data_IF_387916691155
#
_entry.id   IF_387916691155
#
_cell.length_a   1.000
_cell.length_b   1.000
_cell.length_c   1.000
_cell.angle_alpha   90.00
_cell.angle_beta   90.00
_cell.angle_gamma   90.00
#
_symmetry.space_group_name_H-M   'P 1'
#
loop_
_entity.id
_entity.type
_entity.pdbx_description
1 polymer ?
#
# COMPACT_ATOMS: atom_id res chain seq x y z
N UNK A 1 -19.98 2.42 17.12
CA UNK A 1 -18.65 1.64 17.05
C UNK A 1 -17.95 3.06 17.40
N UNK A 2 -16.76 2.84 18.48
CA UNK A 2 -15.97 3.59 18.64
C UNK A 2 -14.33 3.52 18.33
N UNK A 3 -14.30 4.81 17.74
CA UNK A 3 -12.69 5.15 17.02
C UNK A 3 -12.14 3.89 17.34
N UNK A 4 -11.70 3.68 18.56
CA UNK A 4 -10.56 2.91 19.30
C UNK A 4 -10.62 1.34 18.70
N UNK A 5 -12.16 0.82 19.09
CA UNK A 5 -12.40 -0.36 18.40
C UNK A 5 -12.04 -0.90 16.67
N UNK A 6 -12.17 0.39 16.01
CA UNK A 6 -12.03 0.32 14.73
C UNK A 6 -10.44 0.28 14.15
N UNK A 7 -9.66 1.15 14.89
CA UNK A 7 -8.26 0.99 15.19
C UNK A 7 -7.74 0.30 15.37
N UNK A 8 -7.96 -0.79 16.98
CA UNK A 8 -7.33 -1.69 16.96
C UNK A 8 -7.97 -3.19 15.73
N UNK A 9 -8.98 -2.78 16.03
CA UNK A 9 -9.56 -4.20 14.57
C UNK A 9 -8.60 -4.16 13.75
N UNK A 10 -8.23 -2.70 12.59
CA UNK A 10 -7.48 -2.48 11.80
C UNK A 10 -6.21 -3.02 12.29
N UNK A 11 -5.32 -2.89 13.60
CA UNK A 11 -4.29 -3.06 13.65
C UNK A 11 -3.84 -4.34 13.72
N UNK A 12 -4.63 -5.24 14.43
CA UNK A 12 -4.86 -6.96 15.01
C UNK A 12 -5.18 -7.61 13.20
N UNK A 13 -5.83 -7.07 12.66
CA UNK A 13 -6.10 -7.21 11.20
C UNK A 13 -5.28 -7.25 10.21
N UNK A 14 -4.09 -5.97 10.35
CA UNK A 14 -2.91 -5.76 9.68
C UNK A 14 -1.98 -6.84 10.06
N UNK A 15 -1.85 -7.10 11.42
CA UNK A 15 -0.70 -7.88 11.91
C UNK A 15 -0.87 -9.17 11.62
N UNK A 16 -2.49 -9.86 11.89
CA UNK A 16 -2.81 -11.13 11.17
C UNK A 16 -2.16 -11.47 9.80
N UNK A 17 -2.29 -10.50 9.19
CA UNK A 17 -2.48 -10.47 7.47
C UNK A 17 -0.50 -10.76 7.73
N UNK A 18 0.52 -9.64 8.45
CA UNK A 18 2.03 -10.22 8.24
C UNK A 18 2.55 -11.27 8.99
N UNK A 19 1.71 -11.92 9.87
CA UNK A 19 2.57 -13.18 10.86
C UNK A 19 1.88 -14.32 10.17
N UNK A 20 0.96 -14.65 9.39
CA UNK A 20 0.73 -15.50 8.19
C UNK A 20 2.13 -16.24 7.48
N UNK A 21 2.80 -16.87 7.92
CA UNK A 21 4.45 -17.55 8.35
C UNK A 21 4.64 -17.85 6.97
N UNK A 22 3.69 -17.64 5.66
CA UNK A 22 3.81 -18.11 4.25
C UNK A 22 3.53 -17.10 3.40
N UNK A 23 4.22 -16.08 2.82
CA UNK A 23 3.90 -15.36 1.63
C UNK A 23 3.47 -16.19 0.37
N UNK A 24 2.59 -17.13 0.14
CA UNK A 24 2.84 -18.09 -0.90
C UNK A 24 2.03 -17.68 -1.90
N UNK A 25 1.82 -17.32 -3.00
CA UNK A 25 0.71 -17.07 -4.29
C UNK A 25 0.08 -18.03 -4.33
N UNK A 26 -0.36 -18.64 -3.52
CA UNK A 26 -1.12 -20.07 -3.77
C UNK A 26 -0.34 -21.52 -3.28
N UNK A 27 0.98 -20.70 -3.13
CA UNK A 27 1.98 -22.10 -3.26
C UNK A 27 3.11 -22.36 -4.06
N UNK A 28 2.60 -21.14 -4.80
CA UNK A 28 3.77 -21.38 -6.05
C UNK A 28 4.65 -20.08 -6.17
N UNK A 29 5.80 -20.33 -6.46
CA UNK A 29 6.41 -19.42 -6.43
C UNK A 29 6.75 -18.44 -8.17
N UNK A 30 6.77 -17.56 -8.34
CA UNK A 30 6.69 -16.76 -9.46
C UNK A 30 7.86 -17.03 -9.87
N UNK A 31 8.13 -18.13 -10.75
CA UNK A 31 9.59 -18.30 -11.44
C UNK A 31 9.95 -17.76 -12.58
N UNK A 32 8.72 -17.25 -13.68
CA UNK A 32 8.89 -16.39 -14.60
C UNK A 32 8.22 -14.73 -14.51
N UNK A 33 8.63 -14.23 -15.35
CA UNK A 33 8.59 -12.74 -15.50
C UNK A 33 7.04 -12.59 -16.08
N UNK A 34 6.55 -12.84 -16.86
CA UNK A 34 5.13 -12.66 -16.44
C UNK A 34 4.46 -13.39 -14.76
N UNK A 35 4.98 -14.41 -14.66
CA UNK A 35 3.92 -14.79 -13.43
C UNK A 35 4.33 -13.82 -12.33
N UNK A 36 5.60 -13.03 -12.26
CA UNK A 36 5.37 -12.20 -11.31
C UNK A 36 5.12 -10.52 -11.61
N UNK A 37 5.15 -10.17 -12.88
CA UNK A 37 4.44 -9.24 -13.62
C UNK A 37 2.93 -9.51 -13.52
N UNK A 38 2.48 -10.70 -13.81
CA UNK A 38 0.97 -11.11 -12.89
C UNK A 38 0.66 -10.94 -11.95
N UNK A 39 1.34 -11.47 -10.85
CA UNK A 39 1.39 -11.05 -9.30
C UNK A 39 0.93 -9.83 -8.87
N UNK A 40 1.97 -9.21 -9.62
CA UNK A 40 2.27 -7.25 -9.08
C UNK A 40 1.25 -6.95 -9.62
N UNK A 41 0.64 -7.32 -10.79
CA UNK A 41 -0.91 -6.71 -11.57
C UNK A 41 -2.23 -6.77 -10.63
N UNK A 42 -2.08 -8.13 -10.31
CA UNK A 42 -3.15 -8.46 -9.37
C UNK A 42 -3.56 -8.05 -7.92
N UNK A 43 -1.84 -8.04 -7.56
CA UNK A 43 -2.15 -7.44 -6.31
C UNK A 43 -1.95 -5.84 -6.17
N UNK A 44 -2.21 -5.44 -7.74
CA UNK A 44 -2.12 -3.65 -7.58
C UNK A 44 -3.45 -3.40 -8.29
N UNK A 45 -4.36 -4.65 -8.63
CA UNK A 45 -6.08 -4.26 -8.97
C UNK A 45 -6.70 -4.02 -7.42
N UNK A 46 -6.17 -5.21 -6.63
CA UNK A 46 -6.56 -5.41 -5.56
C UNK A 46 -7.01 -3.84 -4.87
N UNK A 47 -5.25 -3.64 -4.66
CA UNK A 47 -5.85 -2.48 -4.21
C UNK A 47 -6.59 -1.20 -4.68
N UNK A 48 -6.06 -1.09 -6.11
CA UNK A 48 -7.30 0.07 -6.14
C UNK A 48 -9.15 -0.36 -5.98
N UNK A 49 -9.11 -2.04 -6.03
CA UNK A 49 -10.51 -2.09 -5.67
C UNK A 49 -10.88 -1.87 -4.28
N UNK A 50 -10.06 -2.15 -3.05
CA UNK A 50 -9.78 -1.52 -1.77
C UNK A 50 -9.94 0.10 -1.78
N UNK A 51 -9.15 0.79 -2.17
CA UNK A 51 -9.12 2.29 -2.16
C UNK A 51 -10.83 2.49 -3.14
N UNK A 52 -11.62 2.01 -4.24
CA UNK A 52 -12.92 2.55 -4.66
C UNK A 52 -13.56 2.09 -3.35
N UNK A 53 -13.24 0.68 -2.40
CA UNK A 53 -14.35 0.05 -1.36
C UNK A 53 -14.15 1.25 -0.10
N UNK A 54 -13.07 1.74 0.20
CA UNK A 54 -12.60 2.83 1.07
C UNK A 54 -13.40 4.53 0.72
N UNK A 55 -13.12 4.54 -0.69
CA UNK A 55 -13.92 5.73 -0.79
C UNK A 55 -15.28 5.87 -0.57
N UNK A 56 -15.94 4.57 -1.25
CA UNK A 56 -17.57 4.62 -0.92
C UNK A 56 -18.03 4.27 0.37
N UNK A 57 -17.42 3.51 0.93
CA UNK A 57 -17.92 3.28 2.56
C UNK A 57 -17.57 3.76 3.84
N UNK A 58 -16.65 4.85 3.58
CA UNK A 58 -16.04 5.70 4.70
C UNK A 58 -15.69 7.14 4.56
N UNK A 59 -15.65 7.88 5.50
CA UNK A 59 -15.50 9.20 5.47
C UNK A 59 -14.36 9.22 4.38
N UNK A 60 -14.58 10.82 4.23
CA UNK A 60 -13.54 11.63 3.26
C UNK A 60 -12.28 11.54 3.64
N UNK A 61 -12.50 11.93 5.32
CA UNK A 61 -10.89 11.93 6.48
C UNK A 61 -9.74 10.61 6.57
N UNK A 62 -10.87 9.26 6.48
CA UNK A 62 -10.52 8.03 6.34
C UNK A 62 -9.69 7.58 5.38
N UNK A 63 -10.30 7.75 3.89
CA UNK A 63 -10.28 7.61 2.60
C UNK A 63 -8.49 8.50 2.58
N UNK A 64 -8.60 10.23 2.44
CA UNK A 64 -7.39 10.74 2.76
C UNK A 64 -6.17 9.92 3.43
N UNK A 65 -6.39 9.88 4.52
CA UNK A 65 -5.92 9.25 5.64
C UNK A 65 -4.86 7.55 4.88
N UNK A 66 -5.75 6.64 4.62
CA UNK A 66 -5.25 5.82 3.73
C UNK A 66 -4.30 6.12 2.50
N UNK A 67 -5.05 6.96 1.18
CA UNK A 67 -4.19 7.19 0.41
C UNK A 67 -2.99 7.73 0.81
N UNK A 68 -2.75 8.87 1.96
CA UNK A 68 -1.39 8.99 2.45
C UNK A 68 -0.66 8.09 3.33
N UNK A 69 -1.22 6.99 3.94
CA UNK A 69 -0.18 5.80 4.42
C UNK A 69 0.21 5.06 3.28
N UNK A 70 -0.86 4.42 2.58
CA UNK A 70 -0.57 3.81 1.70
C UNK A 70 0.70 4.45 0.32
N UNK A 71 0.69 5.89 0.07
CA UNK A 71 1.70 6.52 -0.23
C UNK A 71 3.40 6.55 0.65
N UNK A 72 2.91 6.45 1.62
CA UNK A 72 3.68 6.44 2.71
C UNK A 72 4.74 5.28 2.39
N UNK A 73 4.15 4.21 2.49
CA UNK A 73 4.42 2.83 3.00
C UNK A 73 5.10 2.26 1.60
N UNK A 74 4.47 2.76 0.57
CA UNK A 74 4.78 2.33 -0.81
C UNK A 74 6.29 3.18 -1.45
N UNK A 75 6.20 4.49 -0.86
CA UNK A 75 7.93 5.01 -0.71
C UNK A 75 8.70 4.64 -0.38
N UNK A 76 8.55 5.00 1.31
CA UNK A 76 9.47 4.73 2.23
C UNK A 76 9.94 3.47 1.99
N UNK A 77 9.33 1.73 2.48
CA UNK A 77 9.80 0.86 2.07
C UNK A 77 10.72 0.55 1.33
N UNK A 78 10.39 1.11 -0.16
CA UNK A 78 11.07 1.00 -1.17
C UNK A 78 12.24 1.06 -1.30
N UNK A 79 12.56 2.56 -0.36
CA UNK A 79 13.83 3.47 -0.58
C UNK A 79 14.49 2.67 0.64
N UNK A 80 14.16 2.37 2.05
CA UNK A 80 14.59 2.47 3.26
C UNK A 80 14.81 1.16 3.24
N UNK A 81 13.96 0.30 2.92
CA UNK A 81 14.30 -1.07 3.73
C UNK A 81 14.32 -2.15 1.95
N UNK A 82 13.99 -1.48 1.06
CA UNK A 82 14.68 -2.08 0.03
C UNK A 82 15.59 -1.44 -0.92
N UNK A 83 16.31 -0.65 -1.26
CA UNK A 83 17.50 0.05 -1.73
C UNK A 83 18.35 0.11 -0.48
N UNK A 84 18.40 0.64 0.80
CA UNK A 84 19.45 1.24 1.40
C UNK A 84 19.29 -0.18 2.44
N UNK A 85 18.92 -0.64 3.15
CA UNK A 85 18.81 -1.88 4.19
C UNK A 85 18.94 -2.89 2.72
N UNK A 86 18.73 -3.15 1.80
CA UNK A 86 18.84 -4.16 1.08
C UNK A 86 17.84 -5.68 1.58
N UNK A 87 16.55 -5.11 2.15
CA UNK A 87 16.40 -6.58 3.29
C UNK A 87 15.27 -7.32 2.68
N UNK A 88 14.80 -7.06 1.84
CA UNK A 88 13.74 -7.85 0.49
C UNK A 88 13.36 -6.84 -0.80
N UNK A 89 13.30 -7.52 -1.84
CA UNK A 89 13.41 -6.82 -3.11
C UNK A 89 11.35 -7.26 -3.28
N UNK A 90 10.49 -5.90 -4.55
CA UNK A 90 9.33 -6.18 -4.81
C UNK A 90 9.11 -7.26 -5.32
N UNK A 91 10.30 -7.60 -6.36
CA UNK A 91 10.28 -9.07 -7.07
C UNK A 91 11.86 -9.43 -7.57
N UNK A 92 11.96 -10.88 -7.59
CA UNK A 92 13.18 -11.35 -7.58
C UNK A 92 13.78 -11.01 -9.40
N UNK A 93 13.40 -10.73 -10.18
CA UNK A 93 13.85 -10.32 -11.39
C UNK A 93 14.28 -8.72 -11.95
N UNK A 94 15.07 -8.60 -13.11
CA UNK A 94 15.43 -7.37 -13.62
C UNK A 94 14.41 -6.31 -13.36
N UNK A 95 12.93 -7.02 -13.85
CA UNK A 95 11.79 -5.62 -13.98
C UNK A 95 11.85 -4.76 -12.34
N UNK A 96 12.16 -5.19 -11.32
CA UNK A 96 11.97 -4.63 -9.44
C UNK A 96 12.93 -3.34 -9.90
N UNK A 97 13.86 -3.48 -11.00
CA UNK A 97 14.85 -1.61 -10.98
C UNK A 97 13.72 -0.86 -12.01
N UNK A 98 13.03 -1.30 -12.72
CA UNK A 98 12.21 -0.44 -13.33
C UNK A 98 10.72 -0.06 -12.13
N UNK A 99 10.47 -0.94 -11.81
CA UNK A 99 9.09 -1.20 -11.14
C UNK A 99 9.32 0.14 -9.59
N UNK A 100 10.01 -0.50 -8.87
CA UNK A 100 10.46 -0.21 -7.52
C UNK A 100 10.66 1.50 -7.78
N UNK A 101 11.30 2.31 -8.67
CA UNK A 101 11.42 3.75 -8.82
C UNK A 101 10.20 4.36 -9.12
N UNK A 102 9.03 3.48 -9.94
CA UNK A 102 8.04 4.10 -10.34
C UNK A 102 6.98 3.99 -9.27
N UNK A 103 6.95 2.93 -8.28
CA UNK A 103 6.55 2.59 -7.20
C UNK A 103 6.62 3.80 -6.02
N UNK A 104 7.76 4.11 -5.43
CA UNK A 104 8.46 5.04 -5.19
C UNK A 104 7.61 6.68 -5.85
N UNK A 105 7.62 7.48 -6.66
CA UNK A 105 7.05 8.08 -7.46
C UNK A 105 5.92 8.13 -7.09
N UNK A 106 4.82 7.23 -7.65
CA UNK A 106 3.48 6.84 -7.35
C UNK A 106 3.48 6.67 -5.85
N UNK A 107 4.63 6.48 -4.62
CA UNK A 107 3.88 6.66 -3.39
C UNK A 107 4.50 7.96 -3.59
N UNK A 108 4.98 9.07 -3.60
CA UNK A 108 5.30 10.10 -3.06
C UNK A 108 3.92 11.47 -3.40
N UNK A 109 3.46 10.80 -4.38
CA UNK A 109 2.22 11.23 -5.00
C UNK A 109 1.06 10.94 -4.56
N UNK A 110 0.84 10.20 -4.01
CA UNK A 110 -0.44 9.60 -3.26
C UNK A 110 0.10 10.22 -2.48
N UNK A 111 0.57 10.02 -1.19
CA UNK A 111 1.48 10.30 0.19
C UNK A 111 0.66 12.16 0.23
N UNK A 112 1.64 12.97 -0.82
CA UNK A 112 1.36 14.59 -0.99
C UNK A 112 -0.40 14.60 -1.38
N UNK A 113 -0.81 13.93 -2.31
CA UNK A 113 -2.32 14.21 -2.16
C UNK A 113 -3.16 14.07 -1.10
N UNK A 114 -2.61 12.76 -0.35
CA UNK A 114 -3.94 12.61 0.69
C UNK A 114 -3.30 13.62 1.55
N UNK A 115 -2.49 13.94 2.10
CA UNK A 115 -2.35 15.07 2.80
C UNK A 115 -2.67 17.06 2.83
N UNK A 116 -2.28 17.10 0.95
CA UNK A 116 -3.30 18.17 0.66
C UNK A 116 -4.74 18.03 0.59
N UNK A 117 -5.45 16.92 0.04
CA UNK A 117 -6.79 16.79 0.51
C UNK A 117 -7.30 17.01 1.80
N UNK A 118 -6.95 16.21 2.41
CA UNK A 118 -7.22 16.35 4.04
C UNK A 118 -7.16 17.88 4.74
N UNK A 119 -6.02 18.38 4.94
CA UNK A 119 -6.00 20.10 4.59
C UNK A 119 -7.07 20.67 4.59
N UNK A 120 -6.88 20.61 2.95
CA UNK A 120 -8.38 21.36 2.27
C UNK A 120 -9.72 21.14 2.92
N UNK A 121 -10.01 19.72 3.23
CA UNK A 121 -10.76 19.42 4.18
C UNK A 121 -11.48 20.16 5.98
N UNK A 122 -10.57 19.88 6.21
CA UNK A 122 -10.63 20.56 7.45
C UNK A 122 -10.69 22.23 7.58
N UNK A 123 -10.17 23.01 6.41
CA UNK A 123 -10.37 24.80 6.21
C UNK A 123 -11.41 24.47 5.80
N UNK A 124 -12.49 23.51 4.96
CA UNK A 124 -13.75 23.73 4.74
C UNK A 124 -14.80 23.22 6.06
N UNK A 125 -14.33 23.23 6.69
CA UNK A 125 -15.05 22.93 7.94
C UNK A 125 -15.00 23.50 9.05
N UNK A 126 -14.07 24.58 9.26
CA UNK A 126 -13.56 25.72 10.13
C UNK A 126 -13.69 26.56 9.67
#
# INVERSE_FOLDING_TARGET
MSRLIGFLIGVLYTDWLFHTDNVNAFGFAATTTGERIGSLLFAGGVTVVFYIVCAKLFSSSFFHGVIAASGFFASFDIVVIHWIFELHRLTHGPEADIIEPILVVIGIILLVYGIKKEKKSIRQAS
#
